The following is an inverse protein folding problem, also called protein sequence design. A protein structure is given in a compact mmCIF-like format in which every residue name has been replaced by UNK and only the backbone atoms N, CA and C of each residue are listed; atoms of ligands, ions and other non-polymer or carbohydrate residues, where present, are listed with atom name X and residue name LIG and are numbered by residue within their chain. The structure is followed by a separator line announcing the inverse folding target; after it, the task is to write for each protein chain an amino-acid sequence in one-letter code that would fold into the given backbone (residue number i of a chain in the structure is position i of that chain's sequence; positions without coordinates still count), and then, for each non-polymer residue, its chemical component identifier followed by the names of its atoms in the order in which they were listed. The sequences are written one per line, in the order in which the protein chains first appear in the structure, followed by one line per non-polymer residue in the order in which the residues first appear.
data_IF_948949802123
#
_entry.id   IF_948949802123
#
_cell.length_a   1.000
_cell.length_b   1.000
_cell.length_c   1.000
_cell.angle_alpha   90.00
_cell.angle_beta   90.00
_cell.angle_gamma   90.00
#
_symmetry.space_group_name_H-M   'P 1'
#
loop_
_entity.id
_entity.type
_entity.pdbx_description
1 polymer ?
#
# COMPACT_ATOMS: atom_id res chain seq x y z
N UNK A 1 -15.27 -10.54 -1.45
CA UNK A 1 -14.51 -9.88 -2.57
C UNK A 1 -15.09 -10.05 -4.12
N UNK A 2 -15.85 -9.08 -4.60
CA UNK A 2 -16.20 -9.27 -6.40
C UNK A 2 -15.73 -8.08 -6.98
N UNK A 3 -14.19 -7.61 -6.60
CA UNK A 3 -14.26 -6.51 -7.78
C UNK A 3 -12.91 -6.97 -7.81
N UNK A 4 -12.43 -7.03 -9.51
CA UNK A 4 -11.17 -7.29 -9.69
C UNK A 4 -10.10 -6.13 -8.75
N UNK A 5 -8.88 -6.83 -8.66
CA UNK A 5 -7.69 -5.79 -7.84
C UNK A 5 -6.92 -6.79 -6.91
N UNK A 6 -5.74 -5.57 -6.14
CA UNK A 6 -4.89 -6.22 -5.61
C UNK A 6 -5.48 -6.22 -4.25
N UNK A 7 -4.90 -7.03 -3.32
CA UNK A 7 -4.68 -6.26 -1.96
C UNK A 7 -3.54 -6.16 -1.27
N UNK A 8 -3.40 -4.95 -0.23
CA UNK A 8 -2.13 -4.75 0.22
C UNK A 8 -1.94 -4.31 1.54
N UNK A 9 -1.07 -5.14 2.30
CA UNK A 9 -0.92 -4.35 3.74
C UNK A 9 0.12 -3.93 4.14
N UNK A 10 -0.25 -2.79 4.63
CA UNK A 10 0.73 -1.75 5.28
C UNK A 10 0.95 -2.22 6.62
N UNK A 11 2.34 -1.49 7.23
CA UNK A 11 2.49 -1.62 8.96
C UNK A 11 3.16 -0.14 8.79
N UNK A 12 2.59 0.54 10.22
CA UNK A 12 3.62 1.55 11.01
C UNK A 12 3.48 2.01 12.35
N UNK A 13 4.85 1.68 13.04
CA UNK A 13 5.02 1.80 13.72
C UNK A 13 4.99 3.15 14.75
N UNK A 14 3.60 3.23 15.61
CA UNK A 14 3.44 4.07 16.60
C UNK A 14 4.79 4.91 17.29
N UNK A 15 4.68 6.27 17.28
CA UNK A 15 5.87 6.72 18.06
C UNK A 15 5.28 6.97 19.56
N UNK A 16 4.32 6.45 20.19
CA UNK A 16 3.57 6.29 21.25
C UNK A 16 2.93 4.97 21.51
N UNK A 17 1.60 5.12 21.83
CA UNK A 17 0.60 3.90 21.42
C UNK A 17 0.15 4.58 20.18
N UNK A 18 -0.49 3.00 19.80
CA UNK A 18 -1.25 2.57 19.01
C UNK A 18 -2.64 3.57 18.83
N UNK A 19 -2.86 3.48 19.87
CA UNK A 19 -4.55 3.96 20.29
C UNK A 19 -4.33 5.68 19.90
N UNK A 20 -3.30 6.35 20.38
CA UNK A 20 -2.92 7.87 19.80
C UNK A 20 -2.45 8.24 18.88
N UNK A 21 -2.15 7.17 18.23
CA UNK A 21 -1.22 7.36 16.65
C UNK A 21 -2.31 7.87 15.53
N UNK A 22 -2.04 8.75 14.53
CA UNK A 22 -2.50 9.36 13.96
C UNK A 22 -2.80 8.28 12.44
N UNK A 23 -1.71 8.02 12.87
CA UNK A 23 -1.05 6.91 10.92
C UNK A 23 -0.31 7.58 9.91
N UNK A 24 0.16 9.52 10.53
CA UNK A 24 0.95 10.42 9.76
C UNK A 24 2.42 9.91 9.83
N UNK A 25 2.77 8.86 10.17
CA UNK A 25 4.40 8.24 10.09
C UNK A 25 4.53 7.45 8.48
N UNK A 26 5.52 7.20 9.12
CA UNK A 26 5.98 6.10 7.64
C UNK A 26 5.15 4.53 7.92
N UNK A 27 4.66 4.10 6.68
CA UNK A 27 4.26 3.16 6.54
C UNK A 27 5.00 2.12 5.27
N UNK A 28 5.48 1.19 5.75
CA UNK A 28 6.18 -0.13 4.50
C UNK A 28 5.29 -1.33 4.40
N UNK A 29 5.16 -1.59 3.64
CA UNK A 29 4.26 -2.97 3.10
C UNK A 29 4.61 -4.23 3.63
N UNK A 30 4.07 -5.17 4.13
CA UNK A 30 4.15 -6.39 4.36
C UNK A 30 3.55 -7.85 3.64
N UNK A 31 2.72 -7.37 2.71
CA UNK A 31 1.79 -8.58 2.21
C UNK A 31 1.50 -7.80 1.02
N UNK A 32 1.47 -8.43 -0.36
CA UNK A 32 0.37 -7.59 -1.67
C UNK A 32 -0.19 -9.49 -1.92
N UNK A 33 -0.82 -9.33 -2.57
CA UNK A 33 -1.64 -10.43 -3.52
C UNK A 33 -2.20 -9.48 -4.86
N UNK A 34 -1.91 -10.72 -6.14
CA UNK A 34 -2.34 -9.50 -7.42
C UNK A 34 -3.44 -10.42 -7.73
N UNK A 35 -2.76 -10.61 -9.43
CA UNK A 35 -3.59 -12.05 -10.15
C UNK A 35 -2.74 -13.74 -10.19
N UNK A 36 -3.74 -14.24 -9.35
CA UNK A 36 -2.97 -15.85 -9.53
C UNK A 36 -3.29 -16.75 -10.61
N UNK A 37 -4.28 -16.67 -11.34
CA UNK A 37 -4.22 -17.02 -12.54
C UNK A 37 -4.38 -16.21 -14.08
N UNK A 38 -3.35 -16.42 -14.56
CA UNK A 38 -3.14 -15.79 -15.99
C UNK A 38 -4.32 -16.29 -17.27
N UNK A 39 -4.68 -17.33 -16.49
CA UNK A 39 -5.52 -18.00 -17.76
C UNK A 39 -7.26 -17.99 -17.66
N UNK A 40 -7.30 -17.46 -16.47
CA UNK A 40 -8.79 -16.81 -16.48
C UNK A 40 -9.54 -15.92 -16.52
N UNK A 41 -10.58 -15.20 -16.34
CA UNK A 41 -11.07 -13.59 -16.59
C UNK A 41 -10.74 -13.00 -15.65
N UNK A 42 -9.76 -12.26 -16.47
CA UNK A 42 -8.79 -10.73 -16.03
C UNK A 42 -9.66 -9.73 -15.37
N UNK A 43 -11.05 -9.93 -15.43
CA UNK A 43 -12.32 -8.84 -15.51
C UNK A 43 -13.07 -9.50 -13.75
N UNK A 44 -12.20 -10.94 -13.50
CA UNK A 44 -13.49 -11.48 -12.52
C UNK A 44 -12.65 -12.29 -11.66
N UNK A 45 -12.27 -14.15 -12.01
CA UNK A 45 -11.36 -14.58 -10.96
C UNK A 45 -10.27 -15.12 -11.55
N UNK A 46 -9.48 -14.81 -12.22
CA UNK A 46 -7.91 -13.76 -12.39
C UNK A 46 -7.41 -13.82 -11.23
N UNK A 47 -7.81 -12.89 -10.03
CA UNK A 47 -7.73 -11.87 -9.22
C UNK A 47 -7.28 -13.35 -8.06
N UNK A 48 -6.44 -13.01 -6.84
CA UNK A 48 -6.32 -13.87 -5.82
C UNK A 48 -7.01 -13.26 -4.43
N UNK A 49 -7.65 -12.08 -4.93
CA UNK A 49 -8.93 -11.67 -4.05
C UNK A 49 -10.14 -12.20 -4.04
N UNK A 50 -10.17 -12.20 -5.99
CA UNK A 50 -12.02 -12.75 -6.23
C UNK A 50 -12.45 -14.10 -5.33
N UNK A 51 -13.76 -13.22 -5.06
CA UNK A 51 -14.54 -14.22 -3.84
C UNK A 51 -13.91 -15.12 -2.76
N UNK A 52 -13.01 -13.92 -2.44
CA UNK A 52 -12.60 -14.10 -0.99
C UNK A 52 -13.17 -13.06 0.24
N UNK A 53 -13.69 -13.50 1.40
CA UNK A 53 -14.19 -12.79 2.23
C UNK A 53 -13.33 -12.36 3.08
N UNK A 54 -11.77 -12.44 2.81
CA UNK A 54 -11.01 -11.68 4.00
C UNK A 54 -9.03 -11.52 3.18
N UNK A 55 -8.28 -10.92 3.69
CA UNK A 55 -7.16 -10.90 3.26
C UNK A 55 -6.27 -11.64 4.59
N UNK A 56 -5.45 -12.78 3.87
CA UNK A 56 -4.67 -13.66 4.73
C UNK A 56 -2.73 -13.06 4.94
N UNK A 57 -2.64 -12.75 5.83
CA UNK A 57 -0.88 -12.49 5.79
C UNK A 57 -0.38 -12.62 7.06
N UNK A 58 0.91 -12.54 7.15
CA UNK A 58 1.39 -12.87 7.89
C UNK A 58 2.67 -11.96 8.75
N UNK A 59 2.39 -11.61 10.07
CA UNK A 59 3.19 -10.48 10.38
C UNK A 59 5.02 -10.93 10.20
N UNK A 60 5.78 -10.82 9.56
CA UNK A 60 6.75 -11.32 9.37
C UNK A 60 8.05 -11.40 11.03
N UNK A 61 8.55 -12.63 11.45
CA UNK A 61 8.82 -12.56 13.15
C UNK A 61 10.04 -11.62 13.37
N UNK A 62 10.84 -10.92 11.67
CA UNK A 62 11.91 -10.03 12.47
C UNK A 62 11.48 -8.68 12.80
N UNK A 63 10.18 -8.39 12.59
CA UNK A 63 9.56 -7.48 13.34
C UNK A 63 9.18 -6.61 14.45
N UNK A 64 10.40 -5.74 14.63
CA UNK A 64 10.52 -5.18 16.17
C UNK A 64 9.72 -5.19 17.22
N UNK A 65 9.67 -5.35 18.46
CA UNK A 65 8.47 -5.40 19.09
C UNK A 65 7.94 -3.92 19.59
N UNK A 66 6.67 -3.46 19.92
CA UNK A 66 5.94 -2.31 19.96
C UNK A 66 4.88 -2.34 19.07
N UNK A 67 4.06 -0.95 19.02
CA UNK A 67 2.74 -0.80 18.64
C UNK A 67 2.42 -0.42 17.31
N UNK A 68 1.79 -0.77 16.82
CA UNK A 68 1.49 -0.92 15.54
C UNK A 68 -0.07 -0.21 14.68
N UNK A 69 0.12 0.63 13.72
CA UNK A 69 -0.96 0.34 12.76
C UNK A 69 -0.62 -0.74 12.03
N UNK A 70 -2.12 -1.49 11.32
CA UNK A 70 -2.27 -2.07 10.31
C UNK A 70 -3.28 -1.46 9.29
N UNK A 71 -2.69 -1.18 7.94
CA UNK A 71 -3.80 -0.73 6.97
C UNK A 71 -3.92 -2.22 6.14
N UNK A 72 -4.84 -2.85 6.02
CA UNK A 72 -5.13 -3.48 4.90
C UNK A 72 -5.82 -2.67 4.03
N UNK A 73 -5.69 -2.98 2.59
CA UNK A 73 -6.34 -2.09 1.38
C UNK A 73 -6.90 -3.39 0.36
N UNK A 74 -7.59 -3.21 -0.82
CA UNK A 74 -8.51 -3.53 -1.41
C UNK A 74 -8.69 -2.40 -2.57
N UNK A 75 -7.69 -2.85 -3.46
CA UNK A 75 -8.19 -2.12 -4.95
C UNK A 75 -8.83 -2.35 -5.75
N UNK A 76 -10.25 -1.95 -6.01
CA UNK A 76 -11.20 -2.20 -6.95
C UNK A 76 -10.79 -1.31 -8.58
N UNK A 77 -10.10 -2.37 -9.21
CA UNK A 77 -9.62 -1.57 -10.54
C UNK A 77 -10.79 -1.81 -12.18
N UNK A 78 -11.48 -2.18 -11.75
CA UNK A 78 -12.92 -2.13 -12.91
C UNK A 78 -12.70 -1.10 -13.41
N UNK A 79 -12.56 0.12 -12.56
CA UNK A 79 -12.89 1.94 -13.17
C UNK A 79 -12.01 2.06 -13.33
N UNK A 80 -10.49 1.72 -13.13
CA UNK A 80 -8.60 2.38 -13.43
C UNK A 80 -8.71 2.83 -14.62
N UNK A 81 -9.31 2.37 -15.76
CA UNK A 81 -9.13 2.67 -16.91
C UNK A 81 -9.69 3.88 -17.31
N UNK A 82 -10.16 4.65 -16.34
CA UNK A 82 -10.93 5.74 -16.60
C UNK A 82 -10.85 6.85 -15.47
N UNK A 83 -9.66 6.53 -14.69
CA UNK A 83 -9.49 7.29 -13.27
C UNK A 83 -10.57 7.04 -12.03
N UNK A 84 -11.15 5.65 -12.14
CA UNK A 84 -12.19 5.28 -10.89
C UNK A 84 -11.78 4.19 -10.37
N UNK A 85 -10.68 4.06 -9.76
CA UNK A 85 -10.19 2.89 -9.31
C UNK A 85 -10.49 3.29 -7.62
N UNK A 86 -11.21 2.29 -7.22
CA UNK A 86 -12.13 2.11 -5.98
C UNK A 86 -11.29 1.47 -4.67
N UNK A 87 -11.01 2.78 -3.67
CA UNK A 87 -10.08 2.19 -2.33
C UNK A 87 -10.49 1.63 -1.59
N UNK A 88 -10.42 0.65 -0.69
CA UNK A 88 -11.21 -0.10 0.27
C UNK A 88 -9.94 -0.03 1.45
N UNK A 89 -9.77 0.91 2.28
CA UNK A 89 -8.83 0.11 3.24
C UNK A 89 -10.04 0.34 4.57
N UNK A 90 -9.16 -0.18 5.75
CA UNK A 90 -9.20 0.25 7.18
C UNK A 90 -7.96 -0.27 7.96
N UNK A 91 -8.45 0.24 9.36
CA UNK A 91 -6.99 0.31 10.10
C UNK A 91 -7.44 -0.89 11.69
N UNK A 92 -6.29 -1.04 11.91
CA UNK A 92 -6.70 -2.06 12.94
C UNK A 92 -4.91 -1.66 14.22
N UNK A 93 -5.18 -1.95 15.24
CA UNK A 93 -3.84 -1.36 16.10
C UNK A 93 -3.84 -2.33 17.07
N UNK A 94 -2.35 -2.95 16.89
CA UNK A 94 -1.59 -4.78 17.18
C UNK A 94 -0.35 -3.68 18.26
N UNK A 95 -0.35 -4.83 18.77
CA UNK A 95 1.02 -4.72 20.00
C UNK A 95 1.84 -6.30 19.21
N UNK A 96 3.09 -5.68 18.54
CA UNK A 96 3.52 -6.37 18.03
C UNK A 96 4.48 -7.05 19.53
N UNK A 97 4.72 -8.45 20.06
CA UNK A 97 5.65 -8.90 21.19
C UNK A 97 6.54 -10.15 20.47
N UNK A 98 7.84 -10.20 21.33
CA UNK A 98 8.01 -11.58 20.80
C UNK A 98 8.76 -11.80 19.34
N UNK A 99 9.20 -10.24 19.16
CA UNK A 99 9.56 -10.10 17.34
C UNK A 99 10.83 -9.77 17.37
N UNK A 100 11.47 -9.59 16.86
CA UNK A 100 13.23 -9.10 16.17
C UNK A 100 13.50 -7.89 15.95
N UNK A 101 14.76 -8.06 15.39
CA UNK A 101 15.87 -6.90 15.11
C UNK A 101 15.84 -6.00 14.14
N UNK A 102 14.65 -6.68 12.96
CA UNK A 102 14.82 -6.15 11.62
C UNK A 102 14.42 -4.75 11.57
N UNK A 103 15.21 -4.01 10.17
CA UNK A 103 14.65 -2.55 9.78
C UNK A 103 13.48 -2.70 8.46
N UNK A 104 11.81 -2.20 9.38
CA UNK A 104 11.18 -2.08 8.37
C UNK A 104 11.28 -0.87 7.29
N UNK A 105 11.22 -1.38 5.48
CA UNK A 105 11.35 -0.53 4.78
C UNK A 105 11.02 -1.30 3.35
N UNK A 106 11.59 -0.71 2.27
CA UNK A 106 11.08 0.91 1.98
C UNK A 106 9.84 1.65 2.69
N UNK A 107 9.60 2.86 2.85
CA UNK A 107 8.39 3.13 3.34
C UNK A 107 7.88 4.09 2.39
N UNK A 108 6.63 4.85 2.58
CA UNK A 108 5.74 5.30 2.24
C UNK A 108 4.94 6.60 3.48
N UNK A 109 4.33 7.46 3.06
CA UNK A 109 3.44 8.10 3.57
C UNK A 109 1.96 8.44 3.45
N UNK A 110 1.08 7.93 3.99
CA UNK A 110 -0.21 8.36 3.48
C UNK A 110 -1.33 9.52 4.31
N UNK A 111 -1.24 10.52 3.58
CA UNK A 111 -1.83 10.73 2.10
C UNK A 111 -0.31 11.26 1.49
N UNK A 112 -0.27 10.59 0.17
CA UNK A 112 1.02 11.03 -0.34
C UNK A 112 1.74 10.13 -0.96
N UNK A 113 1.44 8.22 -0.52
CA UNK A 113 2.09 7.30 -1.39
C UNK A 113 1.36 6.96 -2.64
N UNK A 114 0.16 7.68 -3.00
CA UNK A 114 -0.53 7.32 -4.40
C UNK A 114 -0.69 8.60 -4.96
N UNK A 115 -0.48 8.97 -6.54
CA UNK A 115 -1.17 9.37 -6.92
C UNK A 115 -1.72 9.24 -8.11
N UNK A 116 -2.71 10.40 -8.51
CA UNK A 116 -4.02 10.65 -9.44
C UNK A 116 -3.13 9.65 -10.87
N UNK A 117 -2.30 9.55 -11.35
CA UNK A 117 -1.93 9.30 -12.70
C UNK A 117 -0.82 8.16 -12.20
N UNK A 118 -0.78 7.35 -11.60
CA UNK A 118 -0.27 6.35 -10.96
C UNK A 118 -0.75 5.33 -12.09
N UNK A 119 0.40 4.22 -12.74
CA UNK A 119 -0.10 3.10 -13.77
C UNK A 119 -1.47 2.26 -13.37
N UNK A 120 -1.08 2.07 -11.51
CA UNK A 120 -1.92 1.14 -10.85
C UNK A 120 -3.32 1.39 -11.29
N UNK A 121 -3.37 3.06 -11.08
CA UNK A 121 -4.73 3.83 -11.05
C UNK A 121 -5.38 3.85 -12.36
N UNK A 122 -4.61 4.13 -13.47
CA UNK A 122 -4.83 4.07 -14.64
C UNK A 122 -4.56 2.91 -15.78
N UNK A 123 -4.83 1.56 -15.40
CA UNK A 123 -5.02 0.43 -15.75
C UNK A 123 -6.00 -0.06 -16.19
N UNK A 124 -6.20 -0.79 -17.78
CA UNK A 124 -7.23 -1.70 -18.11
C UNK A 124 -7.04 -2.75 -17.86
N UNK A 125 -7.97 -3.78 -17.24
CA UNK A 125 -8.73 -5.10 -17.02
C UNK A 125 -8.90 -5.87 -18.44
N UNK A 126 -9.65 -5.16 -19.07
CA UNK A 126 -10.51 -5.03 -20.53
C UNK A 126 -9.14 -6.10 -21.90
N UNK A 127 -9.60 -6.42 -22.77
CA UNK A 127 -8.91 -7.25 -23.61
C UNK A 127 -7.88 -8.11 -23.29
N UNK A 128 -8.02 -8.83 -22.21
CA UNK A 128 -7.45 -9.66 -21.73
C UNK A 128 -6.05 -9.39 -20.94
N UNK A 129 -5.28 -10.74 -20.56
CA UNK A 129 -4.01 -10.24 -19.21
C UNK A 129 -3.39 -9.37 -19.80
N UNK A 130 -3.03 -8.48 -18.76
CA UNK A 130 -2.03 -7.73 -18.97
C UNK A 130 -1.04 -7.70 -17.41
N UNK A 131 0.32 -7.73 -17.29
CA UNK A 131 0.98 -7.46 -15.93
C UNK A 131 0.47 -6.17 -15.47
N UNK A 132 0.04 -6.76 -14.07
CA UNK A 132 -0.65 -5.31 -13.43
C UNK A 132 0.68 -4.54 -12.51
N UNK A 133 0.22 -3.10 -12.80
CA UNK A 133 1.81 -2.24 -11.65
C UNK A 133 1.52 -2.46 -10.51
N UNK A 134 1.82 -3.17 -9.55
CA UNK A 134 1.73 -3.15 -7.87
C UNK A 134 1.73 -1.67 -7.36
N UNK A 135 1.15 -1.04 -6.81
CA UNK A 135 1.34 0.42 -5.66
C UNK A 135 2.02 0.38 -5.23
N UNK A 136 2.35 0.99 -4.84
CA UNK A 136 3.75 1.37 -3.48
C UNK A 136 4.48 0.53 -3.35
N UNK A 137 5.49 0.63 -2.21
CA UNK A 137 6.91 0.16 -2.36
C UNK A 137 7.05 -1.41 -2.21
N UNK A 138 8.19 -1.72 -2.62
CA UNK A 138 8.36 -3.43 -2.28
C UNK A 138 8.03 -4.06 -0.96
N UNK A 139 7.56 -5.45 -0.97
CA UNK A 139 7.05 -5.70 0.23
C UNK A 139 8.18 -6.24 1.04
N UNK A 140 8.21 -5.76 2.68
CA UNK A 140 9.31 -5.49 3.50
C UNK A 140 9.22 -7.34 3.85
N UNK A 141 10.36 -8.14 3.60
CA UNK A 141 10.50 -9.33 4.19
C UNK A 141 10.87 -9.80 5.09
N UNK A 142 11.67 -8.67 6.30
CA UNK A 142 11.99 -8.96 7.36
C UNK A 142 13.65 -9.22 7.26
N UNK A 143 14.25 -8.91 6.41
CA UNK A 143 15.44 -8.69 6.11
C UNK A 143 15.98 -7.50 6.97
N UNK A 144 17.35 -7.82 7.63
CA UNK A 144 17.75 -6.78 8.03
C UNK A 144 18.57 -6.13 7.43
N UNK A 145 18.30 -4.91 6.62
CA UNK A 145 19.34 -4.11 5.66
C UNK A 145 20.69 -4.70 5.18
N UNK A 146 20.95 -5.71 4.55
CA UNK A 146 21.95 -5.64 3.90
C UNK A 146 21.50 -6.46 2.72
N UNK A 147 21.35 -5.67 1.36
CA UNK A 147 21.77 -6.86 0.42
C UNK A 147 23.29 -7.47 0.12
N UNK A 148 23.64 -8.93 0.47
CA UNK A 148 24.59 -9.28 -0.01
C UNK A 148 24.26 -10.41 -0.99
N UNK A 149 24.01 -9.92 -2.00
CA UNK A 149 24.31 -11.01 -3.40
C UNK A 149 26.07 -10.42 -3.52
N UNK A 150 26.91 -11.51 -2.87
CA UNK A 150 28.97 -11.36 -3.20
C UNK A 150 28.44 -12.65 -4.23
N UNK A 151 29.22 -11.91 -5.69
CA UNK A 151 30.27 -11.12 -5.94
C UNK A 151 30.67 -10.01 -6.52
N UNK A 152 31.97 -9.41 -6.94
CA UNK A 152 32.18 -8.06 -7.14
C UNK A 152 32.97 -8.24 -8.65
N UNK A 153 32.93 -6.90 -9.73
CA UNK A 153 34.04 -5.96 -9.58
C UNK A 153 33.75 -4.75 -10.89
N UNK A 154 34.68 -3.73 -10.41
CA UNK A 154 34.30 -2.19 -10.95
C UNK A 154 34.77 -1.77 -12.23
N UNK A 155 34.39 -0.66 -12.82
CA UNK A 155 35.00 0.43 -13.10
C UNK A 155 34.76 1.98 -12.70
N UNK A 156 35.38 2.40 -12.06
CA UNK A 156 35.68 4.34 -12.46
C UNK A 156 34.36 5.37 -13.21
N UNK A 157 33.73 6.29 -12.48
CA UNK A 157 34.06 7.75 -12.59
C UNK A 157 32.94 7.86 -13.52
N UNK A 158 32.26 9.79 -13.55
CA UNK A 158 32.37 10.92 -13.11
C UNK A 158 31.25 11.66 -12.58
N UNK A 159 30.77 12.48 -12.17
CA UNK A 159 29.88 13.90 -12.27
C UNK A 159 28.23 13.83 -12.07
N UNK A 160 27.95 14.97 -11.65
CA UNK A 160 27.52 15.87 -10.21
C UNK A 160 26.05 16.13 -11.73
N UNK A 161 24.80 17.15 -11.54
CA UNK A 161 24.54 17.54 -10.36
C UNK A 161 22.69 17.95 -10.08
N UNK A 162 23.01 18.55 -8.96
CA UNK A 162 21.49 19.48 -8.72
C UNK A 162 20.03 19.43 -8.60
N UNK A 163 19.40 19.62 -7.89
CA UNK A 163 18.01 19.49 -6.99
C UNK A 163 16.75 20.66 -7.64
N UNK A 164 15.46 20.06 -7.82
CA UNK A 164 14.55 21.23 -8.01
C UNK A 164 13.70 20.58 -6.88
N UNK A 165 12.51 21.55 -6.10
CA UNK A 165 11.58 21.10 -5.11
C UNK A 165 10.08 21.69 -6.24
N UNK A 166 9.00 21.04 -5.90
CA UNK A 166 8.01 22.01 -6.09
C UNK A 166 6.60 21.21 -5.55
N UNK A 167 5.80 21.67 -4.86
CA UNK A 167 4.40 21.57 -3.63
C UNK A 167 3.51 20.39 -4.35
N UNK A 168 2.83 20.21 -3.77
CA UNK A 168 1.66 19.35 -4.12
C UNK A 168 0.46 19.78 -3.41
N UNK A 169 -0.84 19.65 -3.81
CA UNK A 169 -2.07 20.86 -3.29
C UNK A 169 -2.55 19.60 -2.91
N UNK A 170 -3.10 19.93 -1.89
CA UNK A 170 -4.81 18.94 -1.56
C UNK A 170 -5.01 17.62 -1.74
N UNK A 171 -4.31 16.39 -1.04
CA UNK A 171 -4.98 14.75 -1.45
C UNK A 171 -6.27 14.54 -0.34
N UNK A 172 -7.28 13.93 -0.86
CA UNK A 172 -8.17 12.68 0.02
C UNK A 172 -7.36 12.27 0.78
N UNK A 173 -7.92 12.89 2.61
CA UNK A 173 -7.23 12.19 3.63
C UNK A 173 -7.87 10.66 4.12
N UNK A 174 -7.24 10.11 3.45
CA UNK A 174 -6.55 8.44 3.85
C UNK A 174 -5.67 8.14 5.32
N UNK A 175 -5.80 9.21 6.11
CA UNK A 175 -5.27 8.74 7.62
C UNK A 175 -5.73 7.63 8.66
N UNK A 176 -5.26 6.99 9.59
CA UNK A 176 -6.01 6.04 10.24
C UNK A 176 -6.44 6.58 11.09
N UNK A 177 -5.65 7.92 11.04
CA UNK A 177 -6.36 8.95 12.71
C UNK A 177 -8.07 8.19 12.65
N UNK A 178 -8.14 8.37 14.03
CA UNK A 178 -9.67 8.89 14.60
C UNK A 178 -10.33 10.02 14.69
N UNK A 179 -10.42 10.32 13.56
CA UNK A 179 -10.81 12.00 13.49
C UNK A 179 -12.40 11.49 13.87
N UNK A 180 -12.81 12.31 15.45
CA UNK A 180 -14.17 12.66 15.58
C UNK A 180 -14.50 14.21 14.42
N UNK A 181 -14.65 13.51 12.96
CA UNK A 181 -15.18 14.92 12.28
C UNK A 181 -16.92 14.90 12.43
N UNK A 182 -17.61 15.99 13.25
CA UNK A 182 -18.94 15.93 12.94
C UNK A 182 -18.99 16.65 11.78
N UNK A 183 -19.40 15.72 10.77
CA UNK A 183 -20.29 16.36 8.93
C UNK A 183 -21.15 16.44 9.08
N UNK A 184 -21.48 17.72 9.43
CA UNK A 184 -22.97 18.01 9.11
C UNK A 184 -23.01 17.87 7.87
N UNK A 185 -24.71 17.42 7.34
CA UNK A 185 -24.64 16.88 6.00
C UNK A 185 -25.20 17.80 4.99
N UNK A 186 -24.45 17.97 3.84
CA UNK A 186 -24.39 18.58 2.91
C UNK A 186 -26.42 17.89 2.18
N UNK A 187 -26.97 18.45 2.64
CA UNK A 187 -28.26 18.28 1.85
C UNK A 187 -28.16 18.10 0.45
N UNK A 188 -28.33 18.02 -0.78
CA UNK A 188 -29.03 18.65 -1.96
C UNK A 188 -28.23 18.30 -3.37
N UNK A 189 -28.24 17.06 -3.51
CA UNK A 189 -28.39 17.38 -5.36
C UNK A 189 -29.86 17.36 -5.84
N UNK A 190 -30.37 18.31 -6.56
CA UNK A 190 -31.39 17.94 -7.52
C UNK A 190 -31.11 17.73 -8.76
N UNK A 191 -32.12 17.20 -9.67
CA UNK A 191 -32.17 16.90 -10.85
C UNK A 191 -30.92 17.17 -11.92
#
# INVERSE_FOLDING_TARGET
MQHPGPALVYMSKAPGTAKQYQGDGEWFKIHQESVCDKNKDFTKDAWCTWDKDRIEFTIPASLPDGEYLIRPEHIGVHGAHVGQAEFYNTCAQVKVVGGGNGTPGPTVRFPGAYKKDDPSFNFSIYNGYKDYPMPGPEVWTGASGSSSASEVASVNATAAATAIATTSNEGHEDTCGSHYVRRAHPRAFSY
#
